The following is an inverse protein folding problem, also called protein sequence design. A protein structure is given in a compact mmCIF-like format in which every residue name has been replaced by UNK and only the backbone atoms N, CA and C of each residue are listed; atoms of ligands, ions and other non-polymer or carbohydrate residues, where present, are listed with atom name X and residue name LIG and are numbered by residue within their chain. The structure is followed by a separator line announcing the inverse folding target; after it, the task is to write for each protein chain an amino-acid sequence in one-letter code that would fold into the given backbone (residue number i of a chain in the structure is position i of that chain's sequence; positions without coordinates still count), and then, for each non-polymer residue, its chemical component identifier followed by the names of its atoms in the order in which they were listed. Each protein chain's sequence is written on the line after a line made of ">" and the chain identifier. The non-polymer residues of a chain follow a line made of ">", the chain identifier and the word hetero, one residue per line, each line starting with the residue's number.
data_IF_928867448893
#
_entry.id   IF_928867448893
#
_cell.length_a   1.000
_cell.length_b   1.000
_cell.length_c   1.000
_cell.angle_alpha   90.00
_cell.angle_beta   90.00
_cell.angle_gamma   90.00
#
_symmetry.space_group_name_H-M   'P 1'
#
loop_
_entity.id
_entity.type
_entity.pdbx_description
1 polymer ?
#
# COMPACT_ATOMS: atom_id res chain seq x y z
N UNK A 1 -3.30 -17.44 -9.00
CA UNK A 1 -2.72 -16.23 -8.12
C UNK A 1 -3.10 -15.18 -9.21
N UNK A 2 -3.26 -14.30 -9.49
CA UNK A 2 -3.80 -12.88 -10.16
C UNK A 2 -2.73 -12.06 -10.84
N UNK A 3 -2.20 -11.80 -11.82
CA UNK A 3 -1.57 -11.14 -12.90
C UNK A 3 -0.52 -9.49 -11.71
N UNK A 4 -2.13 -9.43 -10.90
CA UNK A 4 -1.74 -8.12 -10.04
C UNK A 4 -0.44 -8.51 -9.19
N UNK A 5 -0.18 -9.62 -8.67
CA UNK A 5 0.62 -9.76 -7.96
C UNK A 5 1.84 -10.11 -8.53
N UNK A 6 2.53 -10.04 -9.31
CA UNK A 6 3.37 -9.89 -10.40
C UNK A 6 3.94 -8.82 -10.61
N UNK A 7 2.73 -8.14 -11.33
CA UNK A 7 3.11 -6.56 -11.24
C UNK A 7 3.40 -5.78 -10.81
N UNK A 8 2.96 -6.18 -9.25
CA UNK A 8 3.63 -5.46 -7.93
C UNK A 8 4.84 -5.71 -8.03
N UNK A 9 5.34 -7.17 -7.85
CA UNK A 9 6.68 -7.71 -7.74
C UNK A 9 7.88 -6.77 -8.74
N UNK A 10 7.32 -6.74 -10.19
CA UNK A 10 8.00 -6.01 -11.26
C UNK A 10 8.72 -4.74 -10.58
N UNK A 11 7.13 -3.70 -10.28
CA UNK A 11 7.15 -2.46 -9.78
C UNK A 11 8.16 -2.22 -8.97
N UNK A 12 7.96 -3.20 -7.89
CA UNK A 12 9.18 -3.44 -6.48
C UNK A 12 10.38 -3.10 -6.93
N UNK A 13 10.67 -4.25 -7.91
CA UNK A 13 12.01 -4.80 -8.28
C UNK A 13 13.02 -3.21 -9.31
N UNK A 14 12.16 -2.76 -9.51
CA UNK A 14 12.25 -1.79 -10.65
C UNK A 14 13.06 -1.15 -10.13
N UNK A 15 12.06 0.16 -8.87
CA UNK A 15 12.39 0.96 -7.89
C UNK A 15 13.52 0.73 -7.36
N UNK A 16 14.13 -0.90 -6.51
CA UNK A 16 14.89 -1.11 -5.95
C UNK A 16 16.36 -0.96 -6.37
N UNK A 17 16.47 -1.36 -8.21
CA UNK A 17 17.31 -1.29 -9.20
C UNK A 17 18.05 -0.21 -9.26
N UNK A 18 17.32 1.00 -9.16
CA UNK A 18 17.30 2.63 -9.79
C UNK A 18 18.34 3.05 -8.67
N UNK A 19 18.26 2.69 -7.44
CA UNK A 19 18.64 2.83 -6.14
C UNK A 19 20.14 3.01 -6.33
N UNK A 20 20.59 1.86 -6.99
CA UNK A 20 21.99 1.49 -6.71
C UNK A 20 23.20 2.11 -7.10
N UNK A 21 23.25 3.28 -8.08
CA UNK A 21 23.70 3.91 -8.90
C UNK A 21 23.95 5.37 -9.31
N UNK A 22 24.24 5.87 -7.77
CA UNK A 22 24.78 7.70 -7.70
C UNK A 22 24.85 8.04 -6.49
N UNK A 23 26.28 8.27 -6.28
CA UNK A 23 26.96 9.43 -6.31
C UNK A 23 27.23 9.81 -4.54
N UNK A 24 27.69 8.77 -3.23
CA UNK A 24 28.47 9.72 -2.49
C UNK A 24 28.62 9.99 -1.10
N UNK A 25 28.14 8.81 -0.32
CA UNK A 25 28.03 9.16 1.08
C UNK A 25 27.25 10.06 1.76
N UNK A 26 27.25 11.67 1.79
CA UNK A 26 26.74 12.51 2.27
C UNK A 26 25.48 12.48 1.49
N UNK A 27 25.05 12.20 0.00
CA UNK A 27 24.23 12.28 -0.77
C UNK A 27 23.00 10.83 -0.22
N UNK A 28 23.90 9.92 -0.17
CA UNK A 28 23.42 8.87 0.15
C UNK A 28 22.60 8.83 1.76
N UNK A 29 23.12 9.73 2.75
CA UNK A 29 21.82 9.91 4.27
C UNK A 29 20.27 10.65 3.94
N UNK A 30 20.88 11.37 3.18
CA UNK A 30 19.60 12.47 2.42
C UNK A 30 18.75 11.68 1.42
N UNK A 31 19.46 10.81 1.28
CA UNK A 31 19.00 10.14 0.03
C UNK A 31 17.88 9.34 0.56
N UNK A 32 18.76 8.30 1.34
CA UNK A 32 17.87 7.65 2.70
C UNK A 32 16.84 7.91 3.24
N UNK A 33 17.17 9.08 4.07
CA UNK A 33 16.44 9.93 4.37
C UNK A 33 15.20 10.20 3.99
N UNK A 34 15.32 10.73 2.45
CA UNK A 34 14.01 10.73 1.53
C UNK A 34 13.54 9.97 0.95
N UNK A 35 14.40 8.60 0.77
CA UNK A 35 13.36 7.43 0.71
C UNK A 35 12.58 6.75 1.87
N UNK A 36 13.10 7.30 2.98
CA UNK A 36 12.42 6.74 4.26
C UNK A 36 10.98 7.99 4.12
N UNK A 37 11.31 8.74 4.03
CA UNK A 37 10.14 9.98 4.44
C UNK A 37 9.21 9.77 2.72
N UNK A 38 9.27 9.54 1.84
CA UNK A 38 8.83 8.55 0.90
C UNK A 38 8.04 7.72 0.92
N UNK A 39 8.55 6.55 1.19
CA UNK A 39 8.08 5.22 1.65
C UNK A 39 7.06 5.41 2.89
N UNK A 40 7.36 6.22 4.19
CA UNK A 40 5.95 6.64 4.88
C UNK A 40 5.30 7.36 4.54
N UNK A 41 5.16 7.85 3.80
CA UNK A 41 3.92 9.06 2.75
C UNK A 41 3.09 8.02 2.11
N UNK A 42 3.57 6.89 1.17
CA UNK A 42 3.04 5.81 0.65
C UNK A 42 2.64 4.64 1.85
N UNK A 43 3.17 4.46 2.86
CA UNK A 43 2.21 4.06 3.48
C UNK A 43 1.21 4.53 4.18
N UNK A 44 1.07 5.85 4.58
CA UNK A 44 -0.13 6.76 5.30
C UNK A 44 -0.92 6.64 3.77
N UNK A 45 -0.29 7.03 2.61
CA UNK A 45 -1.75 6.50 1.41
C UNK A 45 -2.72 5.50 1.02
N UNK A 46 -1.49 4.53 1.75
CA UNK A 46 -2.30 2.56 2.11
C UNK A 46 -3.34 2.34 2.87
N UNK A 47 -2.73 3.13 3.92
CA UNK A 47 -3.56 3.50 5.23
C UNK A 47 -4.97 4.36 5.30
N UNK A 48 -4.83 5.71 4.37
CA UNK A 48 -6.03 6.40 3.92
C UNK A 48 -7.09 5.46 3.10
N UNK A 49 -6.58 4.65 2.02
CA UNK A 49 -7.16 3.97 1.04
C UNK A 49 -7.90 2.83 2.01
N UNK A 50 -7.12 1.96 3.01
CA UNK A 50 -7.93 1.14 3.73
C UNK A 50 -9.12 1.64 4.97
N UNK A 51 -8.68 2.75 5.39
CA UNK A 51 -9.80 3.48 5.94
C UNK A 51 -10.59 4.03 5.29
N UNK A 52 -10.79 4.60 4.10
CA UNK A 52 -11.86 4.42 2.94
C UNK A 52 -12.67 3.16 2.56
N UNK A 53 -12.11 2.38 2.36
CA UNK A 53 -12.75 1.13 2.12
C UNK A 53 -13.36 0.60 3.40
N UNK A 54 -13.35 0.78 4.46
CA UNK A 54 -13.51 0.01 5.69
C UNK A 54 -15.09 1.02 5.83
N UNK A 55 -14.91 2.93 5.77
CA UNK A 55 -16.01 3.13 5.32
C UNK A 55 -16.87 2.51 4.73
N UNK A 56 -16.83 2.44 3.14
CA UNK A 56 -17.53 2.07 2.22
C UNK A 56 -18.16 0.52 2.94
N UNK A 57 -17.62 -0.02 3.58
CA UNK A 57 -17.72 -1.38 4.00
C UNK A 57 -19.23 -1.12 5.21
N UNK A 58 -18.23 -0.32 6.15
CA UNK A 58 -19.78 -0.25 6.49
C UNK A 58 -20.94 0.59 6.30
N UNK A 59 -20.95 1.43 5.63
CA UNK A 59 -22.24 1.91 5.04
C UNK A 59 -22.49 0.82 3.54
N UNK A 60 -22.31 0.01 3.17
CA UNK A 60 -22.56 -0.82 2.47
C UNK A 60 -23.65 -1.94 3.62
N UNK A 61 -22.66 -2.24 5.03
CA UNK A 61 -23.16 -2.97 6.24
C UNK A 61 -24.99 -2.87 6.29
N UNK A 62 -24.63 -1.08 6.99
CA UNK A 62 -25.42 -0.49 7.73
C UNK A 62 -26.82 -0.13 6.68
N UNK A 63 -26.81 -0.24 5.36
CA UNK A 63 -27.79 -0.36 4.13
C UNK A 63 -28.43 -1.73 3.97
N UNK A 64 -27.67 -3.13 4.01
CA UNK A 64 -28.26 -4.54 4.20
C UNK A 64 -28.61 -4.57 5.07
N UNK A 65 -28.62 -3.82 6.62
CA UNK A 65 -29.51 -4.16 7.65
C UNK A 65 -30.66 -3.34 8.10
N UNK A 66 -30.88 -1.74 7.20
CA UNK A 66 -31.67 -1.39 7.28
C UNK A 66 -32.63 -1.22 6.50
N UNK A 67 -32.33 -1.38 5.24
CA UNK A 67 -33.02 -1.44 4.25
C UNK A 67 -32.86 -2.59 2.98
N UNK A 68 -32.44 -4.15 3.70
CA UNK A 68 -32.49 -5.21 3.11
C UNK A 68 -32.02 -5.42 1.89
N UNK A 69 -31.01 -4.17 1.28
CA UNK A 69 -30.09 -3.66 0.19
C UNK A 69 -29.02 -4.65 0.15
N UNK A 70 -28.95 -5.92 -0.81
CA UNK A 70 -27.84 -6.61 -1.15
C UNK A 70 -26.31 -6.04 -1.29
N UNK A 71 -25.26 -6.10 -0.09
CA UNK A 71 -23.83 -6.27 -0.19
C UNK A 71 -22.93 -5.54 -1.64
N UNK A 72 -23.66 -5.06 -2.54
CA UNK A 72 -23.13 -5.67 -3.96
C UNK A 72 -21.33 -4.84 -4.29
N UNK A 73 -20.11 -5.43 -4.35
CA UNK A 73 -19.10 -5.12 -4.31
C UNK A 73 -18.32 -5.54 -2.80
N UNK A 74 -19.13 -5.86 -1.88
CA UNK A 74 -18.50 -6.05 -0.52
C UNK A 74 -17.13 -6.82 -0.88
N UNK A 75 -16.70 -8.15 -1.69
CA UNK A 75 -16.14 -8.42 -1.54
C UNK A 75 -14.65 -8.44 -2.55
N UNK A 76 -14.90 -7.19 -3.52
CA UNK A 76 -14.17 -6.27 -4.09
C UNK A 76 -13.71 -5.10 -3.14
N UNK A 77 -14.33 -4.66 -1.92
CA UNK A 77 -13.95 -3.92 -1.34
C UNK A 77 -12.62 -4.64 -0.02
N UNK A 78 -13.48 -5.61 0.17
CA UNK A 78 -12.53 -6.86 1.14
C UNK A 78 -10.99 -6.62 0.66
N UNK A 79 -11.27 -6.95 -0.87
CA UNK A 79 -9.80 -7.85 -1.59
C UNK A 79 -9.09 -6.23 -1.60
N UNK A 80 -9.84 -5.11 -1.92
CA UNK A 80 -9.15 -4.09 -2.17
C UNK A 80 -8.45 -3.96 -0.25
N UNK A 81 -8.84 -4.25 0.58
CA UNK A 81 -8.12 -4.01 1.78
C UNK A 81 -6.62 -5.03 1.80
N UNK A 82 -7.34 -6.05 1.68
CA UNK A 82 -6.20 -7.27 1.43
C UNK A 82 -5.01 -6.63 0.70
N UNK A 83 -4.94 -6.00 -0.41
CA UNK A 83 -3.94 -5.67 -1.17
C UNK A 83 -3.27 -4.98 -0.65
N UNK A 84 -3.93 -3.31 0.17
CA UNK A 84 -3.60 -2.45 0.39
C UNK A 84 -2.59 -2.45 1.76
N UNK A 85 -3.09 -3.80 2.22
CA UNK A 85 -2.79 -4.38 4.13
C UNK A 85 -1.42 -4.81 3.33
N UNK A 86 -1.19 -5.61 2.05
CA UNK A 86 -0.19 -6.30 1.60
C UNK A 86 0.94 -5.14 1.31
N UNK A 87 0.54 -4.04 0.41
CA UNK A 87 1.89 -3.40 0.40
C UNK A 87 2.36 -2.18 1.47
N UNK A 88 1.08 -2.11 2.54
CA UNK A 88 2.15 -1.62 3.90
C UNK A 88 3.04 -2.63 4.37
N UNK A 89 2.82 -3.99 4.64
CA UNK A 89 3.64 -4.72 4.82
C UNK A 89 4.89 -4.95 4.21
N UNK A 90 5.09 -4.98 2.76
CA UNK A 90 6.06 -4.61 2.12
C UNK A 90 6.59 -3.50 1.94
N UNK A 91 5.90 -2.60 2.05
CA UNK A 91 6.34 -0.81 2.25
C UNK A 91 7.22 -0.90 3.47
N UNK A 92 6.70 -1.29 4.76
CA UNK A 92 7.41 -1.41 5.94
C UNK A 92 8.50 -2.00 5.94
N UNK A 93 8.57 -3.21 5.90
CA UNK A 93 9.62 -3.61 5.57
C UNK A 93 11.24 -3.47 4.76
N UNK A 94 10.85 -2.71 3.65
CA UNK A 94 11.27 -1.84 3.07
C UNK A 94 11.93 -0.48 3.82
N UNK A 95 11.38 0.03 4.54
CA UNK A 95 11.64 1.05 5.59
C UNK A 95 12.58 0.77 6.85
N UNK A 96 12.10 -0.64 7.34
CA UNK A 96 13.36 -1.67 8.61
C UNK A 96 14.33 -1.86 7.94
N UNK A 97 14.74 -2.37 6.48
CA UNK A 97 15.80 -2.31 5.79
C UNK A 97 16.28 -1.09 5.63
N UNK A 98 15.92 -0.01 5.79
CA UNK A 98 16.61 1.39 5.31
C UNK A 98 17.29 1.98 6.99
N UNK A 99 16.48 1.64 8.44
CA UNK A 99 17.27 1.77 9.58
C UNK A 99 18.10 1.66 9.93
#
# INVERSE_FOLDING_TARGET
>A
MSKIFKDLEDVVSKTSKQIEKGVGKLSSIIDVEAKKVDLKSQIGNHERKIRQAYTQLGEAYYQYVENNVEMKQANIIVDSIKANKKVIDLLSKQLEELK
#
